data_IF_558698703789
#
_entry.id   IF_558698703789
#
_cell.length_a   1.000
_cell.length_b   1.000
_cell.length_c   1.000
_cell.angle_alpha   90.00
_cell.angle_beta   90.00
_cell.angle_gamma   90.00
#
_symmetry.space_group_name_H-M   'P 1'
#
loop_
_entity.id
_entity.type
_entity.pdbx_description
1 polymer ?
#
# COMPACT_ATOMS: atom_id res chain seq x y z
N UNK A 1 -6.35 21.74 22.58
CA UNK A 1 -5.44 21.61 23.37
C UNK A 1 -5.33 19.95 22.92
N UNK A 2 -4.29 19.36 22.33
CA UNK A 2 -4.06 17.91 22.70
C UNK A 2 -3.46 18.09 24.10
N UNK A 3 -4.24 16.61 24.50
CA UNK A 3 -3.10 16.25 25.92
C UNK A 3 -2.07 15.84 25.84
N UNK A 4 -0.96 16.19 26.79
CA UNK A 4 0.67 15.70 26.30
C UNK A 4 0.96 14.56 26.73
N UNK A 5 -0.34 13.42 26.67
CA UNK A 5 0.25 12.09 26.94
C UNK A 5 0.48 11.21 26.29
N UNK A 6 0.94 10.03 26.10
CA UNK A 6 1.99 9.10 25.03
C UNK A 6 0.24 8.12 24.84
N UNK A 7 0.42 8.28 23.84
CA UNK A 7 -0.76 7.02 23.60
C UNK A 7 -0.43 5.74 23.53
N UNK A 8 -1.15 4.83 24.33
CA UNK A 8 -1.20 3.61 25.05
C UNK A 8 -2.07 2.72 23.98
N UNK A 9 -1.16 1.28 24.14
CA UNK A 9 -1.74 0.06 23.12
C UNK A 9 -3.42 0.11 23.59
N UNK A 10 -3.93 0.25 25.01
CA UNK A 10 -5.44 0.07 24.79
C UNK A 10 -5.83 1.08 24.52
N UNK A 11 -5.42 2.22 24.37
CA UNK A 11 -6.38 3.71 23.70
C UNK A 11 -6.77 3.31 22.10
N UNK A 12 -5.64 2.53 21.73
CA UNK A 12 -5.99 1.93 20.02
C UNK A 12 -6.74 0.61 19.95
N UNK A 13 -6.69 -0.14 21.13
CA UNK A 13 -7.96 -0.98 21.12
C UNK A 13 -9.43 -0.86 21.51
N UNK A 14 -9.36 0.20 22.58
CA UNK A 14 -10.40 1.48 22.43
C UNK A 14 -10.80 1.54 21.36
N UNK A 15 -10.48 2.35 20.31
CA UNK A 15 -10.76 3.12 18.79
C UNK A 15 -10.87 2.07 18.09
N UNK A 16 -10.09 1.00 18.09
CA UNK A 16 -10.38 -0.40 17.26
C UNK A 16 -12.13 -0.65 17.32
N UNK A 17 -12.34 -0.81 18.44
CA UNK A 17 -13.59 -1.52 19.14
C UNK A 17 -14.81 -0.73 18.63
N UNK A 18 -14.20 0.88 18.74
CA UNK A 18 -15.19 1.58 18.64
C UNK A 18 -15.22 1.85 16.51
N UNK A 19 -14.44 1.81 16.08
CA UNK A 19 -14.47 2.27 14.37
C UNK A 19 -14.15 3.31 14.57
N UNK A 20 -13.38 4.09 15.70
CA UNK A 20 -13.16 4.86 15.52
C UNK A 20 -12.16 6.00 14.83
N UNK A 21 -13.06 7.26 13.99
CA UNK A 21 -11.96 7.80 13.08
C UNK A 21 -10.22 8.61 13.68
N UNK A 22 -10.33 8.17 14.46
CA UNK A 22 -9.23 8.71 15.39
C UNK A 22 -8.24 7.58 15.36
N UNK A 23 -8.16 6.53 15.20
CA UNK A 23 -7.86 4.83 15.26
C UNK A 23 -6.16 4.73 14.19
N UNK A 24 -6.43 5.95 13.01
CA UNK A 24 -5.53 5.66 12.06
C UNK A 24 -4.30 6.93 12.76
N UNK A 25 -4.30 8.38 13.09
CA UNK A 25 -4.02 8.93 13.54
C UNK A 25 -3.17 8.49 15.32
N UNK A 26 -3.67 7.88 15.95
CA UNK A 26 -3.26 7.42 16.59
C UNK A 26 -2.58 6.22 16.93
N UNK A 27 -2.52 5.47 15.78
CA UNK A 27 -1.93 4.01 15.30
C UNK A 27 -0.33 4.69 14.76
N UNK A 28 -0.68 5.81 14.06
CA UNK A 28 0.58 6.01 13.48
C UNK A 28 1.31 7.07 14.83
N UNK A 29 0.69 7.71 15.80
CA UNK A 29 1.30 8.58 16.81
C UNK A 29 1.63 7.35 17.76
N UNK A 30 1.31 6.33 17.82
CA UNK A 30 1.80 5.31 18.61
C UNK A 30 3.32 4.81 17.77
N UNK A 31 3.33 4.71 16.73
CA UNK A 31 4.30 3.96 16.39
C UNK A 31 5.92 4.84 16.26
N UNK A 32 5.00 6.19 16.11
CA UNK A 32 6.26 7.23 16.61
C UNK A 32 7.11 7.14 17.63
N UNK A 33 6.22 6.11 18.73
CA UNK A 33 6.80 6.45 20.27
C UNK A 33 7.97 5.57 20.13
N UNK A 34 9.10 4.90 20.93
CA UNK A 34 9.82 4.07 21.19
C UNK A 34 9.09 2.99 22.00
N UNK A 35 9.21 1.71 22.15
CA UNK A 35 9.44 1.03 22.95
C UNK A 35 9.28 1.28 24.06
N UNK A 36 8.74 0.56 25.31
CA UNK A 36 9.26 0.71 26.76
C UNK A 36 10.61 -0.48 26.91
N UNK A 37 11.26 0.27 28.07
CA UNK A 37 12.55 -0.90 27.83
C UNK A 37 12.21 -2.78 28.48
N UNK A 38 12.73 -3.41 27.80
CA UNK A 38 12.67 -4.99 27.78
C UNK A 38 12.09 -5.35 29.27
N UNK A 39 10.71 -5.80 28.96
CA UNK A 39 9.95 -6.31 31.18
C UNK A 39 9.32 -4.96 31.76
N UNK A 40 9.42 -3.94 31.25
CA UNK A 40 9.06 -2.64 31.80
C UNK A 40 7.38 -2.34 31.33
N UNK A 41 6.71 -1.92 32.06
CA UNK A 41 5.14 -1.36 31.20
C UNK A 41 5.30 -0.32 30.75
N UNK A 42 4.15 -0.35 29.88
CA UNK A 42 4.28 0.74 28.88
C UNK A 42 3.69 2.25 29.57
N UNK A 43 3.14 2.33 31.04
CA UNK A 43 3.05 3.07 31.48
C UNK A 43 3.49 2.88 33.03
N UNK A 44 4.38 3.03 33.40
CA UNK A 44 4.82 2.96 34.80
C UNK A 44 4.19 4.05 36.04
N UNK A 45 3.80 3.67 37.00
CA UNK A 45 3.21 4.12 38.20
C UNK A 45 4.62 5.10 38.41
N UNK A 46 4.30 6.09 38.92
CA UNK A 46 5.22 7.28 39.85
C UNK A 46 6.10 6.39 40.72
N UNK A 47 5.96 5.45 41.30
CA UNK A 47 6.37 4.98 42.51
C UNK A 47 7.24 3.47 41.88
N UNK A 48 7.26 3.69 40.40
CA UNK A 48 7.53 1.72 39.30
C UNK A 48 8.92 2.16 39.81
N UNK A 49 9.71 0.90 40.42
CA UNK A 49 11.60 1.17 40.17
C UNK A 49 11.57 -0.29 39.22
N UNK A 50 12.78 0.26 38.16
CA UNK A 50 12.96 -0.05 37.37
C UNK A 50 13.95 -1.83 37.49
N UNK A 51 13.42 -2.94 37.72
CA UNK A 51 13.99 -4.31 37.81
C UNK A 51 14.53 -4.54 36.70
N UNK A 52 16.24 -5.36 36.86
CA UNK A 52 16.86 -5.87 35.40
C UNK A 52 15.87 -6.77 35.20
N UNK A 53 16.05 -7.31 33.84
CA UNK A 53 15.29 -8.48 32.74
C UNK A 53 16.32 -9.55 33.55
N UNK A 54 15.77 -10.57 34.16
CA UNK A 54 16.12 -12.34 34.35
C UNK A 54 17.14 -12.48 33.12
N UNK A 55 17.79 -12.87 33.12
CA UNK A 55 19.21 -13.50 31.90
C UNK A 55 18.36 -14.74 31.36
N UNK A 56 17.17 -15.36 31.98
CA UNK A 56 16.33 -16.16 31.08
C UNK A 56 15.05 -15.56 30.81
N UNK A 57 14.87 -14.14 30.37
CA UNK A 57 13.52 -13.75 29.96
C UNK A 57 13.48 -13.59 28.69
N UNK A 58 12.24 -13.46 28.08
CA UNK A 58 12.11 -13.22 26.51
C UNK A 58 12.26 -11.70 26.20
N UNK A 59 13.04 -11.28 25.39
CA UNK A 59 12.74 -10.19 25.26
C UNK A 59 13.06 -9.85 23.59
N UNK A 60 13.02 -8.75 23.23
CA UNK A 60 13.19 -8.56 21.05
C UNK A 60 14.58 -9.47 20.90
N UNK A 61 15.54 -9.04 21.78
CA UNK A 61 16.69 -9.18 21.55
C UNK A 61 16.95 -10.72 21.32
N UNK A 62 16.04 -11.53 22.28
CA UNK A 62 16.42 -13.05 22.87
C UNK A 62 15.54 -13.62 21.23
N UNK A 63 14.67 -12.92 21.26
CA UNK A 63 13.79 -13.47 20.20
C UNK A 63 14.37 -13.28 18.75
N UNK A 64 15.53 -11.84 18.58
CA UNK A 64 16.20 -12.14 17.06
C UNK A 64 17.73 -13.20 17.15
N UNK A 65 18.49 -13.13 18.66
CA UNK A 65 18.73 -14.47 18.71
C UNK A 65 18.37 -16.01 18.27
N UNK A 66 17.25 -16.04 19.19
CA UNK A 66 16.59 -17.39 18.64
C UNK A 66 16.00 -17.57 17.27
N UNK A 67 15.73 -16.50 16.46
CA UNK A 67 15.27 -16.93 14.86
C UNK A 67 16.55 -16.43 13.98
N UNK A 68 17.83 -16.26 14.52
CA UNK A 68 19.15 -15.83 13.80
C UNK A 68 19.02 -17.36 12.57
N UNK A 69 19.37 -17.11 11.36
CA UNK A 69 19.88 -18.31 10.53
C UNK A 69 20.79 -19.21 11.34
N UNK A 70 21.67 -18.90 11.86
CA UNK A 70 22.86 -19.84 12.66
C UNK A 70 22.29 -20.59 13.77
N UNK A 71 21.13 -19.59 14.86
CA UNK A 71 20.54 -20.85 15.33
C UNK A 71 19.38 -21.99 14.96
N UNK A 72 19.02 -21.52 13.66
CA UNK A 72 18.19 -22.80 13.00
C UNK A 72 18.87 -23.19 11.53
N UNK A 73 20.23 -23.20 12.06
CA UNK A 73 21.04 -24.05 10.95
C UNK A 73 20.72 -25.65 11.44
N UNK A 74 20.80 -26.54 10.35
CA UNK A 74 20.40 -27.96 10.94
C UNK A 74 18.60 -28.30 10.96
N UNK A 75 17.75 -27.31 11.12
CA UNK A 75 16.46 -27.53 11.17
C UNK A 75 15.99 -27.67 10.14
N UNK A 76 15.12 -28.19 9.61
CA UNK A 76 14.10 -28.57 8.77
C UNK A 76 13.21 -27.52 8.93
N UNK A 77 12.18 -27.49 7.66
CA UNK A 77 11.03 -26.41 8.01
C UNK A 77 10.18 -26.37 8.67
N UNK A 78 9.62 -27.69 9.57
CA UNK A 78 8.85 -27.93 10.47
C UNK A 78 9.37 -27.21 11.56
N UNK A 79 9.83 -27.55 11.91
CA UNK A 79 10.84 -27.01 13.25
C UNK A 79 11.38 -25.96 13.03
N UNK A 80 11.77 -25.16 12.21
CA UNK A 80 11.99 -24.01 11.96
C UNK A 80 11.18 -23.17 12.56
N UNK A 81 9.84 -23.62 11.72
CA UNK A 81 8.18 -23.08 11.62
C UNK A 81 7.88 -22.92 13.51
N UNK A 82 8.20 -24.43 14.19
CA UNK A 82 7.61 -24.39 15.48
C UNK A 82 8.56 -23.49 16.23
N UNK A 83 9.63 -23.44 16.28
CA UNK A 83 10.53 -22.79 17.35
C UNK A 83 10.70 -20.98 16.68
N UNK A 84 9.98 -20.85 15.51
CA UNK A 84 9.29 -19.21 15.09
C UNK A 84 8.20 -19.14 15.94
N UNK A 85 7.14 -20.14 15.71
CA UNK A 85 5.65 -20.09 16.55
C UNK A 85 6.29 -20.01 18.72
N UNK A 86 7.03 -20.56 18.60
CA UNK A 86 7.34 -20.86 20.38
C UNK A 86 7.73 -20.19 20.47
N UNK A 87 8.76 -19.66 20.44
CA UNK A 87 9.55 -18.28 20.76
C UNK A 87 8.28 -16.63 20.56
N UNK A 88 8.09 -16.80 19.42
CA UNK A 88 7.01 -15.32 19.15
C UNK A 88 6.05 -15.78 20.81
N UNK A 89 5.32 -17.13 20.82
CA UNK A 89 4.62 -17.13 21.89
C UNK A 89 4.90 -16.76 23.39
N UNK A 90 6.51 -17.21 23.51
CA UNK A 90 6.82 -17.11 24.76
C UNK A 90 7.01 -15.60 24.76
N UNK A 91 7.60 -14.86 23.78
CA UNK A 91 7.77 -13.72 24.40
C UNK A 91 6.36 -12.48 24.53
N UNK A 92 5.33 -12.96 23.89
CA UNK A 92 4.13 -12.94 24.12
C UNK A 92 3.20 -12.83 24.99
N UNK A 93 3.68 -14.13 26.15
CA UNK A 93 3.47 -14.45 27.64
C UNK A 93 4.15 -13.68 28.50
N UNK A 94 5.24 -12.81 28.06
CA UNK A 94 6.09 -12.65 28.82
C UNK A 94 5.32 -11.36 29.63
N UNK A 95 6.09 -10.95 31.10
CA UNK A 95 4.93 -9.63 31.69
C UNK A 95 4.62 -8.80 31.16
N UNK A 96 5.56 -7.93 30.45
CA UNK A 96 5.27 -6.54 29.34
C UNK A 96 6.05 -7.16 28.44
N UNK A 97 5.67 -7.71 27.35
CA UNK A 97 5.71 -7.88 26.28
C UNK A 97 5.76 -6.48 25.36
N UNK A 98 6.63 -6.29 24.34
CA UNK A 98 6.39 -4.89 23.49
C UNK A 98 5.25 -4.41 22.74
N UNK A 99 4.87 -3.50 23.40
CA UNK A 99 3.24 -3.51 22.94
C UNK A 99 2.84 -3.30 21.12
N UNK A 100 4.12 -3.10 20.70
CA UNK A 100 4.19 -2.76 19.11
C UNK A 100 4.15 -4.33 18.37
N UNK A 101 4.03 -5.28 19.43
CA UNK A 101 4.34 -6.55 18.80
C UNK A 101 2.49 -6.90 18.72
N UNK A 102 1.94 -6.37 19.84
CA UNK A 102 -0.21 -7.09 19.70
C UNK A 102 -0.49 -6.01 18.50
N UNK A 103 0.14 -4.94 17.68
CA UNK A 103 -0.43 -4.07 16.59
C UNK A 103 -1.20 -4.95 15.43
N UNK A 104 0.02 -6.00 15.32
CA UNK A 104 -0.65 -7.48 14.28
C UNK A 104 -1.41 -8.29 14.37
N UNK A 105 -2.25 -8.40 15.74
CA UNK A 105 -3.36 -9.05 16.02
C UNK A 105 -4.14 -8.36 16.12
N UNK A 106 -4.15 -7.20 16.67
CA UNK A 106 -5.19 -5.68 16.45
C UNK A 106 -5.72 -5.45 14.84
N UNK A 107 -4.78 -5.28 14.24
CA UNK A 107 -4.54 -5.40 12.46
C UNK A 107 -5.94 -6.02 12.03
N UNK A 108 -5.26 -7.62 12.31
CA UNK A 108 -5.83 -8.77 12.03
C UNK A 108 -7.49 -9.22 12.77
N UNK A 109 -7.65 -8.69 13.56
CA UNK A 109 -8.80 -8.51 14.38
C UNK A 109 -10.25 -7.39 13.33
N UNK A 110 -9.43 -6.34 13.52
CA UNK A 110 -10.19 -5.44 12.46
C UNK A 110 -10.48 -6.40 11.12
N UNK A 111 -9.77 -6.44 10.31
CA UNK A 111 -9.78 -7.34 9.29
C UNK A 111 -10.66 -8.42 8.80
N UNK A 112 -10.86 -9.54 10.31
CA UNK A 112 -11.61 -9.98 10.36
C UNK A 112 -13.24 -10.00 10.86
N UNK A 113 -13.16 -9.05 11.38
CA UNK A 113 -14.73 -8.02 11.86
C UNK A 113 -15.69 -8.32 10.68
N UNK A 114 -15.18 -8.88 9.22
CA UNK A 114 -15.76 -8.09 8.04
C UNK A 114 -16.61 -7.41 7.65
N UNK A 115 -16.84 -6.07 8.60
CA UNK A 115 -17.26 -4.74 8.55
C UNK A 115 -16.29 -3.56 7.64
N UNK A 116 -17.10 -2.58 6.89
CA UNK A 116 -16.83 -1.74 6.07
C UNK A 116 -16.44 -0.73 6.96
N UNK A 117 -16.77 -0.28 7.77
CA UNK A 117 -15.57 0.82 9.09
C UNK A 117 -14.43 0.02 9.28
N UNK A 118 -14.31 -1.11 9.71
CA UNK A 118 -12.98 -1.67 9.97
C UNK A 118 -12.15 -1.74 8.63
N UNK A 119 -12.61 -2.47 7.77
CA UNK A 119 -11.96 -1.98 6.45
C UNK A 119 -11.59 -0.77 5.86
N UNK A 120 -12.37 0.51 6.00
CA UNK A 120 -12.17 1.87 5.73
C UNK A 120 -10.96 2.21 6.35
N UNK A 121 -10.83 1.78 7.60
CA UNK A 121 -9.37 2.44 8.50
C UNK A 121 -8.54 1.81 8.48
N UNK A 122 -8.52 0.69 7.71
CA UNK A 122 -7.30 -0.23 7.00
C UNK A 122 -6.63 0.29 5.86
N UNK A 123 -7.73 0.13 5.15
CA UNK A 123 -7.50 1.10 3.63
C UNK A 123 -6.74 2.41 4.06
N UNK A 124 -7.35 3.33 5.00
CA UNK A 124 -6.40 4.57 5.21
C UNK A 124 -5.01 4.55 6.47
N UNK A 125 -5.17 3.25 6.78
CA UNK A 125 -3.60 3.52 7.73
C UNK A 125 -2.63 2.96 7.01
N UNK A 126 -2.70 1.92 6.38
CA UNK A 126 -2.05 0.94 5.76
C UNK A 126 -0.99 1.90 4.71
N UNK A 127 -1.63 2.88 3.39
CA UNK A 127 -0.53 3.55 2.75
C UNK A 127 -0.29 5.01 3.59
N UNK A 128 -0.67 4.98 4.98
CA UNK A 128 0.20 5.88 5.81
C UNK A 128 1.25 5.40 6.76
N UNK A 129 1.48 4.08 7.17
CA UNK A 129 2.61 3.92 7.78
C UNK A 129 3.83 3.99 7.65
N UNK A 130 4.80 4.35 7.68
CA UNK A 130 5.75 4.94 7.31
C UNK A 130 6.87 3.54 7.68
N UNK A 131 7.57 3.76 5.95
CA UNK A 131 8.64 2.31 5.91
C UNK A 131 9.31 1.89 6.97
N UNK A 132 9.85 2.78 8.07
CA UNK A 132 10.99 1.84 8.97
C UNK A 132 9.76 1.95 10.32
N UNK A 133 8.72 1.72 10.20
CA UNK A 133 7.74 1.29 11.41
C UNK A 133 7.25 -0.27 10.89
N UNK A 134 7.51 -0.81 9.77
CA UNK A 134 6.96 -2.05 9.28
C UNK A 134 7.67 -3.34 9.61
N UNK A 135 7.93 -2.93 11.24
CA UNK A 135 8.50 -4.47 11.48
C UNK A 135 7.61 -5.53 12.66
N UNK A 136 8.32 -6.42 13.43
CA UNK A 136 7.24 -7.11 14.23
C UNK A 136 6.46 -7.05 14.27
N UNK A 137 5.11 -7.38 14.40
CA UNK A 137 3.81 -6.69 14.79
C UNK A 137 3.37 -6.10 13.67
N UNK A 138 3.32 -5.29 12.97
CA UNK A 138 3.13 -4.26 11.94
C UNK A 138 2.77 -5.63 10.86
N UNK A 139 3.95 -5.98 10.77
CA UNK A 139 4.48 -7.19 9.38
C UNK A 139 3.79 -8.45 9.25
N UNK A 140 3.45 -9.13 10.65
CA UNK A 140 2.23 -10.04 10.76
C UNK A 140 1.54 -9.63 10.62
N UNK A 141 0.70 -7.96 11.06
CA UNK A 141 -0.85 -7.98 10.66
C UNK A 141 -0.54 -7.91 9.17
N UNK A 142 0.15 -7.50 8.21
CA UNK A 142 0.27 -6.97 6.71
C UNK A 142 0.13 -8.42 6.36
N UNK A 143 1.06 -8.91 6.48
CA UNK A 143 1.43 -10.57 6.10
C UNK A 143 -0.07 -11.19 5.86
N UNK A 144 -0.83 -11.36 7.09
CA UNK A 144 -1.82 -12.30 7.16
C UNK A 144 -3.24 -11.49 7.05
N UNK A 145 -3.69 -10.30 6.35
CA UNK A 145 -4.64 -9.45 6.46
C UNK A 145 -4.29 -9.70 4.43
N UNK A 146 -3.14 -9.75 4.10
CA UNK A 146 -2.78 -10.31 2.94
C UNK A 146 -3.20 -11.23 2.10
N UNK A 147 -3.01 -12.69 2.98
CA UNK A 147 -3.29 -14.11 3.16
C UNK A 147 -4.72 -13.90 3.04
N UNK A 148 -5.52 -13.27 4.03
CA UNK A 148 -7.05 -13.27 4.21
C UNK A 148 -7.78 -12.38 2.65
N UNK A 149 -7.15 -11.28 2.74
CA UNK A 149 -7.57 -10.22 0.78
C UNK A 149 -7.58 -11.03 -0.43
N UNK A 150 -6.37 -12.17 -0.46
CA UNK A 150 -6.11 -12.88 -1.75
C UNK A 150 -7.33 -13.99 -1.41
N UNK A 151 -8.20 -14.67 -0.56
CA UNK A 151 -9.26 -15.51 0.13
C UNK A 151 -10.18 -14.94 -0.52
N UNK A 152 -10.68 -13.30 0.21
CA UNK A 152 -11.94 -12.42 -0.09
C UNK A 152 -11.80 -12.02 -1.23
N UNK A 153 -10.53 -12.16 -2.28
CA UNK A 153 -10.87 -11.15 -3.24
C UNK A 153 -11.57 -9.74 -3.16
N UNK A 154 -10.42 -9.39 -2.02
CA UNK A 154 -10.31 -7.82 -1.69
C UNK A 154 -9.67 -6.87 -2.52
N UNK A 155 -10.04 -6.72 -3.76
CA UNK A 155 -8.99 -6.71 -4.55
C UNK A 155 -8.41 -4.67 -4.02
N UNK A 156 -9.18 -4.04 -3.53
CA UNK A 156 -9.08 -2.47 -2.90
C UNK A 156 -7.83 -3.06 -1.72
N UNK A 157 -8.14 -3.85 -0.65
CA UNK A 157 -7.00 -4.50 0.31
C UNK A 157 -5.67 -4.44 -0.42
N UNK A 158 -5.34 -5.67 -1.60
CA UNK A 158 -4.74 -6.14 -2.10
C UNK A 158 -4.42 -5.30 -2.92
N UNK A 159 -4.42 -4.23 -3.69
CA UNK A 159 -3.80 -2.60 -3.81
C UNK A 159 -3.03 -2.13 -3.13
N UNK A 160 -3.35 -1.64 -2.14
CA UNK A 160 -2.90 -0.94 -0.90
C UNK A 160 -1.65 -1.84 -0.47
N UNK A 161 -2.03 -3.25 0.00
CA UNK A 161 -1.01 -4.18 -0.12
C UNK A 161 0.51 -4.40 -0.66
N UNK A 162 0.14 -4.82 -2.43
CA UNK A 162 1.00 -4.61 -3.06
C UNK A 162 1.89 -3.80 -3.28
N UNK A 163 1.30 -2.41 -3.26
CA UNK A 163 1.91 -0.78 -3.26
C UNK A 163 3.23 -1.01 -2.10
N UNK A 164 2.03 -1.24 -0.79
CA UNK A 164 3.56 -1.67 0.30
C UNK A 164 4.60 -2.39 0.30
N UNK A 165 4.20 -3.57 -0.05
CA UNK A 165 4.98 -4.40 -0.78
C UNK A 165 6.63 -4.00 -1.13
N UNK A 166 6.29 -2.94 -2.70
CA UNK A 166 6.67 -2.01 -3.73
C UNK A 166 7.82 -1.53 -3.10
N UNK A 167 6.88 -0.51 -2.06
CA UNK A 167 7.55 0.61 -1.49
C UNK A 167 8.64 -0.28 -0.48
N UNK A 168 10.21 -0.54 -0.80
CA UNK A 168 10.64 -1.43 -0.34
C UNK A 168 11.33 -0.35 0.95
N UNK A 169 10.92 -1.22 2.45
CA UNK A 169 11.50 -0.34 3.33
C UNK A 169 13.69 -0.22 3.28
N UNK A 170 14.11 0.83 3.84
CA UNK A 170 15.76 0.93 3.38
C UNK A 170 15.94 -0.27 4.69
N UNK A 171 16.40 -1.18 3.73
CA UNK A 171 17.03 -2.39 4.92
C UNK A 171 18.54 -1.80 5.57
N UNK A 172 18.57 -1.69 6.55
CA UNK A 172 19.79 -1.54 7.02
C UNK A 172 19.53 -1.94 8.83
N UNK A 173 17.91 -1.79 9.51
CA UNK A 173 18.04 -2.00 11.19
C UNK A 173 16.39 -2.63 11.16
N UNK A 174 15.98 -3.78 10.32
CA UNK A 174 14.98 -4.25 10.30
C UNK A 174 14.62 -5.66 10.94
N UNK A 175 13.86 -5.92 11.53
CA UNK A 175 13.50 -7.22 11.98
C UNK A 175 12.99 -8.09 10.97
N UNK A 176 12.59 -7.59 9.85
CA UNK A 176 12.05 -8.06 8.64
C UNK A 176 13.33 -8.47 7.66
N UNK A 177 13.99 -9.49 7.06
CA UNK A 177 14.92 -9.95 6.51
C UNK A 177 14.02 -9.58 4.62
N UNK A 178 15.24 -9.48 4.19
CA UNK A 178 15.54 -8.82 2.44
C UNK A 178 14.76 -9.90 1.96
N UNK A 179 15.51 -11.07 2.25
CA UNK A 179 14.61 -12.43 1.48
C UNK A 179 13.26 -12.32 1.53
N UNK A 180 12.90 -12.37 2.78
CA UNK A 180 11.23 -12.37 2.72
C UNK A 180 10.56 -11.38 2.37
N UNK A 181 11.11 -10.00 2.26
CA UNK A 181 10.23 -8.94 1.78
C UNK A 181 10.24 -9.01 0.34
N UNK A 182 11.21 -9.52 -0.59
CA UNK A 182 11.61 -9.92 -1.94
C UNK A 182 10.81 -10.84 -2.84
N UNK A 183 10.41 -12.32 -1.35
CA UNK A 183 9.81 -12.83 -1.35
C UNK A 183 7.88 -12.67 -1.23
N UNK A 184 7.74 -11.78 -0.25
CA UNK A 184 6.12 -11.33 -0.29
C UNK A 184 6.32 -10.62 -1.77
N UNK A 185 6.67 -9.81 -2.05
CA UNK A 185 6.93 -9.23 -3.23
C UNK A 185 6.66 -9.72 -4.65
N UNK A 186 7.35 -10.92 -5.07
CA UNK A 186 7.29 -11.77 -5.41
C UNK A 186 5.64 -12.56 -5.98
N UNK A 187 5.17 -12.87 -4.40
CA UNK A 187 3.95 -13.89 -4.06
C UNK A 187 2.85 -12.76 -4.85
N UNK A 188 2.69 -11.42 -3.99
CA UNK A 188 1.56 -10.50 -4.54
C UNK A 188 2.26 -10.23 -6.02
N UNK A 189 3.25 -10.17 -7.26
CA UNK A 189 3.03 -10.43 -8.36
C UNK A 189 2.12 -11.93 -9.17
N UNK A 190 3.06 -12.56 -8.60
CA UNK A 190 2.69 -14.36 -9.17
C UNK A 190 1.32 -13.94 -9.17
N UNK A 191 0.42 -13.21 -7.58
CA UNK A 191 -1.35 -13.40 -7.44
C UNK A 191 -1.70 -13.06 -8.53
N UNK A 192 -1.31 -11.99 -8.78
CA UNK A 192 -1.65 -10.69 -9.45
C UNK A 192 -2.32 -11.34 -11.21
N UNK A 193 -0.81 -11.88 -11.87
CA UNK A 193 -0.65 -12.69 -13.02
C UNK A 193 -1.88 -13.82 -12.72
N UNK A 194 -1.32 -14.45 -11.74
CA UNK A 194 -2.31 -15.83 -11.93
C UNK A 194 -3.96 -14.82 -12.13
N UNK A 195 -4.56 -14.38 -11.46
CA UNK A 195 -6.01 -13.78 -11.68
C UNK A 195 -6.08 -13.24 -13.22
N UNK A 196 -4.85 -12.14 -13.43
CA UNK A 196 -5.05 -12.10 -14.87
C UNK A 196 -5.19 -13.12 -16.01
N UNK A 197 -4.15 -14.04 -15.59
CA UNK A 197 -4.72 -15.21 -16.54
C UNK A 197 -5.68 -16.34 -16.43
N UNK A 198 -6.53 -16.31 -14.98
CA UNK A 198 -7.75 -16.80 -14.92
C UNK A 198 -8.98 -16.04 -15.09
N UNK A 199 -8.91 -14.72 -15.50
CA UNK A 199 -9.85 -13.16 -15.38
C UNK A 199 -9.18 -12.17 -16.49
N UNK A 200 -8.43 -12.64 -17.37
CA UNK A 200 -7.98 -11.36 -18.43
C UNK A 200 -8.78 -10.26 -18.51
N UNK A 201 -9.72 -10.34 -18.39
CA UNK A 201 -10.94 -9.01 -18.81
C UNK A 201 -10.98 -7.85 -17.58
N UNK A 202 -10.88 -8.70 -16.30
CA UNK A 202 -10.30 -8.02 -14.89
C UNK A 202 -9.45 -7.76 -14.70
N UNK A 203 -8.10 -8.13 -15.55
CA UNK A 203 -6.95 -7.77 -14.98
C UNK A 203 -6.67 -5.95 -14.42
N UNK A 204 -7.05 -5.22 -15.88
CA UNK A 204 -7.14 -4.20 -15.64
C UNK A 204 -7.44 -3.18 -14.11
N UNK A 205 -8.57 -3.68 -13.65
CA UNK A 205 -8.99 -3.36 -12.70
C UNK A 205 -8.53 -3.49 -11.35
N UNK A 206 -7.77 -4.66 -11.05
CA UNK A 206 -7.04 -5.14 -10.32
C UNK A 206 -5.41 -4.57 -10.20
N UNK A 207 -5.39 -4.52 -11.71
CA UNK A 207 -4.03 -3.46 -11.73
C UNK A 207 -4.16 -1.72 -11.22
N UNK A 208 -5.16 -1.62 -11.68
CA UNK A 208 -5.91 -0.22 -11.20
C UNK A 208 -5.49 0.02 -9.65
N UNK A 209 -6.13 -0.93 -9.36
CA UNK A 209 -6.33 -0.84 -7.41
C UNK A 209 -4.99 -1.01 -6.80
N UNK A 210 -3.60 -1.51 -7.83
CA UNK A 210 -2.33 -1.17 -7.30
C UNK A 210 -2.19 -0.09 -7.48
N UNK A 211 -2.40 0.41 -8.78
CA UNK A 211 -1.33 1.43 -9.31
C UNK A 211 -1.81 2.86 -8.74
N UNK A 212 -3.21 3.07 -8.08
CA UNK A 212 -3.50 4.08 -7.31
C UNK A 212 -2.76 4.84 -5.88
N UNK A 213 -2.40 3.27 -5.60
CA UNK A 213 -1.83 4.18 -3.84
C UNK A 213 -0.21 4.55 -4.71
N UNK A 214 0.30 4.52 -5.26
CA UNK A 214 1.86 5.27 -5.31
C UNK A 214 1.69 6.92 -5.08
N UNK A 215 2.81 7.12 -4.69
CA UNK A 215 2.91 8.24 -4.09
C UNK A 215 3.72 9.46 -5.15
N UNK A 216 3.40 10.48 -4.67
CA UNK A 216 4.12 11.44 -6.25
C UNK A 216 5.10 11.54 -6.52
N UNK A 217 5.69 11.20 -5.35
CA UNK A 217 7.77 10.78 -4.95
C UNK A 217 7.93 9.87 -5.76
N UNK A 218 7.14 8.75 -5.69
CA UNK A 218 7.42 6.96 -6.00
C UNK A 218 8.82 7.13 -6.63
N UNK A 219 9.86 6.43 -6.32
CA UNK A 219 10.79 6.10 -7.31
C UNK A 219 10.93 4.40 -7.80
N UNK A 220 9.72 4.39 -8.86
CA UNK A 220 9.53 3.02 -9.61
C UNK A 220 10.93 2.01 -9.92
N UNK A 221 12.07 2.69 -9.75
CA UNK A 221 13.24 1.46 -10.24
C UNK A 221 13.31 0.59 -9.06
N UNK A 222 12.53 0.72 -7.98
CA UNK A 222 12.18 0.10 -6.75
C UNK A 222 11.01 -0.97 -6.66
N UNK A 223 10.04 -0.67 -7.30
CA UNK A 223 8.43 -0.80 -7.58
C UNK A 223 8.83 -2.46 -8.84
N UNK A 224 8.47 -3.33 -8.45
CA UNK A 224 8.74 -4.86 -8.69
C UNK A 224 7.25 -5.08 -9.47
N UNK A 225 6.03 -4.88 -8.41
CA UNK A 225 4.87 -5.03 -8.89
C UNK A 225 3.94 -4.00 -10.04
N UNK A 226 4.31 -2.52 -9.82
CA UNK A 226 4.43 -1.24 -11.02
C UNK A 226 5.01 -1.98 -12.60
N UNK A 227 6.11 -2.27 -12.29
CA UNK A 227 7.00 -2.29 -13.45
C UNK A 227 5.80 -3.55 -14.14
N UNK A 228 5.82 -4.42 -13.33
CA UNK A 228 5.58 -5.68 -13.89
C UNK A 228 3.88 -5.39 -14.90
N UNK A 229 2.84 -4.32 -14.10
CA UNK A 229 2.05 -4.29 -14.21
C UNK A 229 1.63 -3.47 -15.63
N UNK A 230 2.60 -2.46 -15.94
CA UNK A 230 2.85 -1.32 -17.62
C UNK A 230 4.10 -1.91 -18.01
N UNK A 231 5.01 -2.78 -18.08
CA UNK A 231 6.16 -3.16 -18.98
C UNK A 231 6.69 -4.38 -18.56
N UNK A 232 5.50 -5.51 -18.27
CA UNK A 232 6.16 -6.91 -18.36
C UNK A 232 6.59 -7.73 -19.04
N UNK A 233 6.24 -7.54 -20.37
CA UNK A 233 7.16 -7.82 -21.52
C UNK A 233 8.97 -7.84 -21.22
N UNK A 234 9.26 -6.38 -20.99
CA UNK A 234 10.71 -6.12 -21.00
C UNK A 234 11.25 -6.72 -19.72
N UNK A 235 10.42 -7.71 -18.94
CA UNK A 235 10.62 -7.96 -17.78
C UNK A 235 10.82 -9.61 -17.75
N UNK A 236 10.59 -10.37 -18.70
CA UNK A 236 10.56 -11.69 -19.14
C UNK A 236 12.27 -12.64 -18.26
N UNK A 237 12.13 -13.17 -17.84
CA UNK A 237 13.25 -13.71 -17.15
C UNK A 237 13.90 -13.22 -16.62
N UNK A 238 13.71 -11.78 -16.07
CA UNK A 238 14.02 -11.09 -14.88
C UNK A 238 13.81 -11.92 -13.97
N UNK A 239 14.79 -11.79 -12.82
CA UNK A 239 14.22 -11.66 -11.40
C UNK A 239 14.26 -10.61 -10.11
N UNK A 240 13.14 -10.38 -9.39
CA UNK A 240 13.40 -9.30 -8.81
C UNK A 240 14.48 -9.41 -7.52
N UNK A 241 15.21 -8.49 -7.89
CA UNK A 241 16.45 -8.17 -6.94
C UNK A 241 16.36 -6.73 -5.91
N UNK A 242 15.44 -6.11 -6.25
CA UNK A 242 15.09 -4.92 -5.53
C UNK A 242 15.26 -3.94 -6.16
N UNK A 243 15.72 -3.88 -7.45
CA UNK A 243 16.10 -2.90 -8.00
C UNK A 243 16.13 -3.10 -9.12
N UNK A 244 15.99 -2.40 -10.98
CA UNK A 244 15.65 -2.65 -11.96
C UNK A 244 16.79 -1.54 -12.52
N UNK A 245 16.67 -2.42 -13.61
CA UNK A 245 17.97 -1.22 -14.71
C UNK A 245 17.31 -0.24 -15.78
N UNK A 246 15.87 -0.48 -15.60
CA UNK A 246 15.12 0.48 -16.52
C UNK A 246 13.75 0.76 -15.31
N UNK A 247 13.70 2.03 -15.52
CA UNK A 247 12.35 2.08 -14.46
C UNK A 247 11.53 3.63 -15.01
N UNK A 248 10.56 3.54 -15.38
CA UNK A 248 9.54 4.39 -16.25
C UNK A 248 8.46 3.35 -17.24
N UNK A 249 7.95 4.20 -18.01
CA UNK A 249 6.96 3.76 -18.78
C UNK A 249 7.63 2.99 -19.87
N UNK A 250 7.01 1.99 -20.61
CA UNK A 250 7.28 1.74 -21.62
C UNK A 250 7.21 2.56 -22.81
N UNK A 251 7.78 2.03 -24.30
CA UNK A 251 7.86 3.71 -25.19
C UNK A 251 6.44 2.90 -26.30
N UNK A 252 6.42 1.43 -26.04
CA UNK A 252 4.87 0.56 -26.66
C UNK A 252 3.94 0.58 -25.17
N UNK A 253 2.90 0.34 -25.73
CA UNK A 253 2.12 0.15 -24.33
C UNK A 253 2.05 -1.56 -24.43
N UNK A 254 1.79 -1.66 -25.64
CA UNK A 254 1.47 -3.21 -26.00
C UNK A 254 2.88 -4.20 -25.19
N UNK A 255 3.94 -3.33 -24.31
CA UNK A 255 4.96 -4.23 -23.31
C UNK A 255 4.02 -4.33 -21.87
N UNK A 256 3.03 -3.72 -21.64
CA UNK A 256 2.29 -3.82 -20.31
C UNK A 256 1.81 -5.41 -20.45
N UNK A 257 1.15 -5.88 -19.24
CA UNK A 257 0.77 -7.26 -18.69
C UNK A 257 -0.27 -7.43 -18.83
N UNK A 258 -1.38 -8.02 -20.33
CA UNK A 258 -2.02 -8.73 -20.67
C UNK A 258 -3.09 -7.63 -21.67
N UNK A 259 -1.94 -7.10 -22.25
CA UNK A 259 -2.46 -5.67 -23.25
C UNK A 259 -3.83 -5.86 -24.16
N UNK A 260 -4.24 -6.95 -24.17
CA UNK A 260 -5.45 -6.99 -25.16
C UNK A 260 -6.41 -7.26 -24.06
N UNK A 261 -6.56 -7.45 -22.58
CA UNK A 261 -7.32 -6.52 -21.74
C UNK A 261 -7.68 -5.25 -21.41
N UNK A 262 -6.75 -4.83 -21.79
CA UNK A 262 -6.95 -3.33 -21.26
C UNK A 262 -7.69 -2.60 -22.34
N UNK A 263 -7.47 -2.62 -23.92
CA UNK A 263 -8.40 -2.47 -24.58
C UNK A 263 -9.90 -3.13 -24.73
N UNK A 264 -10.10 -3.85 -23.90
CA UNK A 264 -11.84 -4.34 -23.95
C UNK A 264 -12.56 -3.00 -23.03
N UNK A 265 -12.17 -2.29 -22.27
CA UNK A 265 -13.14 -0.92 -21.75
C UNK A 265 -12.24 0.24 -21.47
N UNK A 266 -12.25 1.15 -21.54
CA UNK A 266 -11.91 2.74 -20.99
C UNK A 266 -12.07 2.79 -19.44
N UNK A 267 -12.97 2.02 -18.79
CA UNK A 267 -13.62 2.20 -17.29
C UNK A 267 -12.44 2.30 -16.30
N UNK A 268 -11.69 0.89 -16.23
CA UNK A 268 -10.35 0.87 -15.78
C UNK A 268 -9.11 1.98 -15.66
N UNK A 269 -9.00 2.65 -17.29
CA UNK A 269 -8.30 3.67 -16.99
C UNK A 269 -8.72 5.38 -16.77
N UNK A 270 -9.97 5.11 -16.62
CA UNK A 270 -10.70 6.62 -16.68
C UNK A 270 -10.56 6.71 -14.56
N UNK A 271 -10.80 5.04 -14.37
CA UNK A 271 -11.14 5.25 -12.10
C UNK A 271 -9.49 5.32 -11.84
N UNK A 272 -8.58 4.68 -13.04
CA UNK A 272 -6.93 5.06 -12.27
C UNK A 272 -6.80 6.45 -12.67
N UNK A 273 -7.03 7.24 -13.59
CA UNK A 273 -6.81 8.52 -13.71
C UNK A 273 -7.33 9.71 -12.96
N UNK A 274 -8.70 9.31 -12.36
CA UNK A 274 -9.40 9.73 -11.08
C UNK A 274 -8.82 9.47 -9.87
N UNK A 275 -8.46 8.54 -9.40
CA UNK A 275 -7.85 7.95 -8.66
C UNK A 275 -6.02 8.28 -8.07
N UNK A 276 -5.72 8.19 -8.99
CA UNK A 276 -3.93 8.20 -9.11
C UNK A 276 -3.23 9.26 -8.80
N UNK A 277 -2.57 9.49 -7.42
CA UNK A 277 -1.93 10.70 -7.20
C UNK A 277 -0.50 10.76 -7.80
N UNK A 278 0.09 9.98 -8.79
CA UNK A 278 1.55 9.89 -9.28
C UNK A 278 1.37 9.75 -10.60
N UNK A 279 2.13 11.12 -11.11
CA UNK A 279 2.16 11.91 -12.52
C UNK A 279 2.54 10.43 -13.78
N UNK A 280 3.32 9.60 -13.38
CA UNK A 280 3.95 8.57 -14.20
C UNK A 280 2.69 7.23 -14.42
N UNK A 281 2.03 7.44 -13.41
CA UNK A 281 0.91 6.91 -13.32
C UNK A 281 -0.54 7.35 -14.00
N UNK A 282 -0.95 8.83 -14.15
CA UNK A 282 -1.58 9.55 -15.08
C UNK A 282 -0.91 9.13 -16.33
N UNK A 283 0.31 9.22 -16.55
CA UNK A 283 0.51 9.08 -17.94
C UNK A 283 0.34 7.89 -18.56
N UNK A 284 0.45 6.68 -17.59
CA UNK A 284 -0.13 5.76 -18.29
C UNK A 284 -1.06 5.31 -18.45
N UNK A 285 -2.15 5.90 -17.97
CA UNK A 285 -4.12 5.69 -17.84
C UNK A 285 -4.29 6.71 -19.43
N UNK A 286 -3.39 7.80 -18.92
CA UNK A 286 -4.13 9.13 -20.64
C UNK A 286 -3.33 8.38 -21.52
N UNK A 287 -2.09 7.76 -21.93
CA UNK A 287 -1.22 7.05 -22.93
C UNK A 287 -2.35 5.79 -23.06
N UNK A 288 -2.94 5.25 -22.36
CA UNK A 288 -3.80 4.05 -22.87
C UNK A 288 -5.15 4.74 -23.30
N UNK A 289 -5.90 5.57 -22.80
CA UNK A 289 -7.13 6.01 -23.42
C UNK A 289 -6.64 6.69 -24.73
N UNK A 290 -5.84 7.80 -25.05
CA UNK A 290 -5.28 7.92 -26.15
C UNK A 290 -5.18 7.22 -27.19
N UNK A 291 -4.38 6.06 -26.91
CA UNK A 291 -3.99 4.79 -28.03
C UNK A 291 -5.27 4.03 -28.73
N UNK A 292 -5.89 3.41 -27.26
CA UNK A 292 -7.27 2.34 -27.36
C UNK A 292 -8.45 3.05 -27.07
N UNK A 293 -8.89 4.12 -26.59
CA UNK A 293 -10.28 4.71 -26.69
C UNK A 293 -10.21 6.06 -27.28
N UNK A 294 -9.82 6.57 -28.23
CA UNK A 294 -10.34 7.82 -28.76
C UNK A 294 -11.52 8.09 -29.16
N UNK A 295 -12.44 7.08 -29.22
CA UNK A 295 -13.75 7.49 -29.60
C UNK A 295 -14.62 7.82 -28.27
N UNK A 296 -14.19 7.38 -27.03
CA UNK A 296 -14.67 7.48 -25.85
C UNK A 296 -14.13 8.82 -25.30
N UNK A 297 -13.15 9.28 -25.78
CA UNK A 297 -12.28 10.75 -25.23
C UNK A 297 -13.06 11.98 -26.15
N UNK A 298 -13.46 11.66 -27.07
CA UNK A 298 -14.61 12.34 -28.00
C UNK A 298 -16.30 12.45 -27.46
N UNK A 299 -16.69 11.49 -26.42
CA UNK A 299 -17.62 11.90 -25.68
C UNK A 299 -17.91 11.80 -24.38
N UNK A 300 -16.81 12.45 -23.87
CA UNK A 300 -16.50 12.29 -22.55
C UNK A 300 -17.71 12.76 -21.62
N UNK A 301 -18.05 12.88 -20.78
CA UNK A 301 -18.55 13.18 -19.63
C UNK A 301 -18.52 14.97 -18.98
N UNK A 302 -18.95 16.01 -19.14
CA UNK A 302 -18.42 16.90 -18.48
C UNK A 302 -18.21 17.10 -16.84
N UNK A 303 -19.05 16.45 -16.28
CA UNK A 303 -18.53 16.30 -14.80
C UNK A 303 -17.54 15.83 -14.27
N UNK A 304 -16.89 14.38 -15.42
CA UNK A 304 -15.81 13.63 -14.82
C UNK A 304 -14.88 14.77 -15.64
N UNK A 305 -14.93 15.66 -16.61
CA UNK A 305 -13.69 16.27 -16.90
C UNK A 305 -13.66 17.55 -15.62
N UNK A 306 -14.32 18.00 -15.03
CA UNK A 306 -14.76 19.09 -14.00
C UNK A 306 -13.92 18.28 -12.81
N UNK A 307 -14.42 17.02 -12.18
CA UNK A 307 -13.64 16.33 -11.32
C UNK A 307 -11.77 16.65 -11.47
N UNK A 308 -11.80 15.63 -12.48
CA UNK A 308 -10.39 15.66 -13.11
C UNK A 308 -9.73 17.15 -13.03
N UNK A 309 -10.03 17.74 -13.30
CA UNK A 309 -9.30 19.22 -13.37
C UNK A 309 -9.42 19.55 -11.86
N UNK A 310 -9.78 19.17 -10.76
CA UNK A 310 -9.18 19.40 -9.40
C UNK A 310 -8.30 18.72 -9.13
N UNK A 311 -7.63 17.67 -9.48
CA UNK A 311 -6.21 17.12 -9.25
C UNK A 311 -4.82 18.15 -9.73
N UNK A 312 -4.18 18.81 -8.72
CA UNK A 312 -2.97 19.59 -8.37
C UNK A 312 -1.91 18.82 -9.78
N UNK A 313 -1.98 18.12 -11.04
CA UNK A 313 -1.75 17.60 -11.90
C UNK A 313 -1.04 17.98 -12.89
N UNK A 314 0.25 18.69 -13.50
CA UNK A 314 0.23 19.22 -14.85
C UNK A 314 -0.11 18.64 -15.35
N UNK A 315 0.23 17.25 -15.72
CA UNK A 315 0.28 16.27 -16.94
C UNK A 315 -1.48 16.19 -16.93
N UNK A 316 -2.21 15.98 -16.02
CA UNK A 316 -3.83 16.03 -16.23
C UNK A 316 -4.34 17.21 -16.79
N UNK A 317 -3.74 18.26 -15.96
CA UNK A 317 -4.02 19.76 -16.91
C UNK A 317 -3.94 20.00 -18.67
N UNK A 318 -2.72 19.35 -18.50
CA UNK A 318 -1.81 19.32 -20.05
C UNK A 318 -3.30 18.27 -21.07
N UNK A 319 -3.67 17.08 -20.33
CA UNK A 319 -4.68 16.25 -20.96
C UNK A 319 -6.14 17.01 -21.28
N UNK A 320 -6.34 17.59 -20.34
CA UNK A 320 -7.67 18.20 -19.88
C UNK A 320 -7.64 19.50 -21.27
N UNK A 321 -6.67 20.44 -21.24
CA UNK A 321 -6.21 21.28 -21.70
C UNK A 321 -6.47 20.74 -23.63
N UNK A 322 -5.55 19.67 -23.60
CA UNK A 322 -5.76 19.01 -25.73
C UNK A 322 -7.31 18.60 -25.40
N UNK A 323 -8.17 17.72 -24.41
CA UNK A 323 -9.57 17.32 -25.02
C UNK A 323 -10.13 18.77 -25.11
N UNK A 324 -10.51 19.48 -24.75
CA UNK A 324 -11.26 20.90 -24.31
C UNK A 324 -10.56 21.61 -26.13
N UNK A 325 -9.31 21.53 -26.17
CA UNK A 325 -8.93 21.91 -27.60
C UNK A 325 -9.60 21.39 -29.28
N UNK A 326 -9.06 20.45 -28.99
CA UNK A 326 -9.46 18.91 -30.08
C UNK A 326 -11.11 18.53 -29.96
N UNK A 327 -11.61 18.85 -28.95
CA UNK A 327 -13.55 18.36 -29.31
C UNK A 327 -14.94 19.85 -29.52
N UNK A 328 -15.04 19.51 -30.41
CA UNK A 328 -15.85 20.66 -30.64
C UNK A 328 -17.00 21.12 -29.31
N UNK A 329 -17.55 19.87 -28.94
CA UNK A 329 -18.30 20.16 -27.96
C UNK A 329 -18.37 20.79 -26.76
N UNK A 330 -16.71 21.00 -26.89
CA UNK A 330 -16.14 21.73 -25.06
C UNK A 330 -16.04 23.44 -26.35
N UNK A 331 -16.88 24.24 -27.14
CA UNK A 331 -16.74 25.02 -27.57
C UNK A 331 -16.73 26.20 -26.54
N UNK A 332 -15.58 27.42 -26.47
CA UNK A 332 -15.71 28.32 -25.09
C UNK A 332 -16.90 28.83 -24.91
N UNK A 333 -18.16 28.69 -25.89
CA UNK A 333 -19.97 29.25 -25.43
C UNK A 333 -20.79 28.26 -24.71
N UNK A 334 -20.05 27.19 -24.87
CA UNK A 334 -21.06 26.29 -24.29
C UNK A 334 -20.38 25.66 -22.55
N UNK A 335 -19.39 26.05 -22.09
CA UNK A 335 -18.41 25.60 -20.98
C UNK A 335 -19.00 26.06 -19.70
N UNK A 336 -19.91 27.40 -19.45
CA UNK A 336 -20.62 27.46 -18.73
C UNK A 336 -21.89 26.97 -18.30
N UNK A 337 -22.20 26.37 -19.50
CA UNK A 337 -23.78 25.36 -19.60
C UNK A 337 -23.45 24.31 -19.45
N UNK A 338 -22.61 23.75 -19.59
CA UNK A 338 -21.41 22.22 -19.04
C UNK A 338 -20.72 21.87 -18.02
N UNK A 339 -20.95 23.21 -17.00
CA UNK A 339 -20.57 23.16 -15.38
C UNK A 339 -19.28 23.44 -15.46
N UNK A 340 -18.20 23.94 -16.65
CA UNK A 340 -16.53 23.47 -16.78
C UNK A 340 -16.15 24.75 -16.26
N UNK A 341 -17.18 26.27 -16.66
CA UNK A 341 -15.36 27.23 -16.99
C UNK A 341 -15.27 27.57 -15.25
N UNK A 342 -15.81 27.27 -14.40
CA UNK A 342 -14.97 27.66 -13.15
C UNK A 342 -13.72 26.87 -13.33
N UNK A 343 -13.46 25.77 -13.30
CA UNK A 343 -12.36 24.51 -13.88
C UNK A 343 -11.50 25.10 -14.58
N UNK A 344 -11.96 25.55 -15.94
CA UNK A 344 -11.27 26.49 -16.93
C UNK A 344 -10.42 27.74 -16.42
N UNK A 345 -11.20 28.63 -15.47
CA UNK A 345 -10.21 29.87 -14.98
C UNK A 345 -9.31 28.85 -14.29
N UNK A 346 -9.87 28.05 -13.28
CA UNK A 346 -8.36 27.49 -12.28
C UNK A 346 -7.60 27.30 -12.96
N UNK A 347 -7.50 26.11 -14.25
CA UNK A 347 -6.76 25.94 -14.63
C UNK A 347 -5.38 27.31 -15.30
N UNK A 348 -5.86 28.45 -15.62
CA UNK A 348 -5.35 29.11 -15.96
C UNK A 348 -4.32 29.72 -14.83
N UNK A 349 -5.18 30.25 -13.50
CA UNK A 349 -4.58 30.75 -12.58
C UNK A 349 -3.81 29.43 -11.98
N UNK A 350 -3.50 28.18 -12.01
CA UNK A 350 -2.63 26.92 -11.78
C UNK A 350 -1.55 27.02 -12.13
N UNK A 351 -1.07 27.74 -13.85
CA UNK A 351 -0.08 27.68 -14.61
C UNK A 351 1.19 28.54 -14.39
#
# INVERSE_FOLDING_TARGET
MADDRSILFTDLEYAAARRDPQFVAWVLEFLAQPDPPAGQPEDPADDYQPQPLAPDAWSLDRLRQTLNPQALAGKNDDERQAACNGAWAALLASTNPPPRLKLGQLLLDLYAADDEPARALLLELIPQLPPHTIKWGIWQGIKGIYKQAEQRYDFAMLGVLCYRLDDQPRLGDGDISRGTWLYMRRRAWRYLRQLGQALPELFPMYAGQVLRHYPPQCHFRHCWIANQIWRHKDLIGTTDQGVLGSSGLPTELERRAFDDAWKISPTPLLQLLEDAHNSQVCDFAIRGLEQDFKDTLRHIEPTWLARLGTKPLDIVHGFIIKLLRDNPEFHQSKLKQLGLHDMVLGLLYSS
#
